data_IF_668480951186
#
_entry.id   IF_668480951186
#
_cell.length_a   1.000
_cell.length_b   1.000
_cell.length_c   1.000
_cell.angle_alpha   90.00
_cell.angle_beta   90.00
_cell.angle_gamma   90.00
#
_symmetry.space_group_name_H-M   'P 1'
#
loop_
_entity.id
_entity.type
_entity.pdbx_description
1 polymer ?
#
# COMPACT_ATOMS: atom_id res chain seq x y z
N UNK A 1 -60.65 -9.62 -69.36
CA UNK A 1 -59.06 -9.43 -69.40
C UNK A 1 -59.02 -9.19 -67.96
N UNK A 2 -58.37 -9.94 -67.44
CA UNK A 2 -58.38 -9.75 -65.72
C UNK A 2 -56.54 -9.64 -65.49
N UNK A 3 -55.98 -8.72 -65.54
CA UNK A 3 -54.32 -8.50 -65.42
C UNK A 3 -54.17 -9.03 -64.14
N UNK A 4 -53.40 -10.48 -63.70
CA UNK A 4 -53.15 -10.60 -62.56
C UNK A 4 -51.54 -10.26 -62.72
N UNK A 5 -51.18 -9.59 -61.59
CA UNK A 5 -49.43 -9.09 -61.72
C UNK A 5 -49.33 -10.07 -60.78
N UNK A 6 -47.71 -10.52 -60.82
CA UNK A 6 -47.33 -11.43 -59.82
C UNK A 6 -47.10 -11.08 -58.53
N UNK A 7 -47.75 -10.95 -57.45
CA UNK A 7 -47.15 -10.80 -56.33
C UNK A 7 -46.63 -11.78 -55.49
N UNK A 8 -45.22 -12.64 -56.06
CA UNK A 8 -44.34 -13.49 -56.26
C UNK A 8 -42.99 -12.41 -56.39
N UNK A 9 -42.98 -11.49 -56.60
CA UNK A 9 -41.61 -10.72 -56.57
C UNK A 9 -41.30 -9.89 -55.72
N UNK A 10 -42.26 -9.32 -54.65
CA UNK A 10 -42.07 -8.39 -54.12
C UNK A 10 -42.08 -9.35 -52.47
N UNK A 11 -41.78 -9.78 -52.22
CA UNK A 11 -41.90 -11.12 -51.03
C UNK A 11 -40.41 -11.71 -51.14
N UNK A 12 -39.64 -11.74 -52.44
CA UNK A 12 -38.33 -12.43 -52.25
C UNK A 12 -37.37 -11.15 -52.20
N UNK A 13 -37.68 -9.70 -52.70
CA UNK A 13 -37.08 -8.65 -51.85
C UNK A 13 -36.92 -8.76 -50.75
N UNK A 14 -37.80 -9.04 -49.60
CA UNK A 14 -37.84 -8.38 -48.58
C UNK A 14 -37.04 -9.71 -47.11
N UNK A 15 -37.06 -10.61 -47.97
CA UNK A 15 -35.63 -11.97 -47.75
C UNK A 15 -34.37 -11.57 -47.55
N UNK A 16 -33.50 -10.65 -48.05
CA UNK A 16 -32.26 -10.20 -48.29
C UNK A 16 -31.95 -9.41 -47.23
N UNK A 17 -32.75 -8.59 -46.45
CA UNK A 17 -32.48 -7.50 -45.60
C UNK A 17 -31.98 -8.10 -44.44
N UNK A 18 -32.62 -9.45 -43.92
CA UNK A 18 -32.35 -9.72 -42.47
C UNK A 18 -30.94 -10.57 -42.00
N UNK A 19 -29.82 -10.74 -43.12
CA UNK A 19 -28.50 -11.18 -42.68
C UNK A 19 -27.69 -9.56 -42.72
N UNK A 20 -28.11 -8.69 -42.12
CA UNK A 20 -27.21 -7.90 -41.42
C UNK A 20 -27.04 -7.68 -40.51
N UNK A 21 -26.55 -8.58 -39.35
CA UNK A 21 -25.87 -9.18 -38.34
C UNK A 21 -24.27 -8.89 -37.97
N UNK A 22 -24.17 -7.32 -38.82
CA UNK A 22 -22.25 -7.06 -38.22
C UNK A 22 -21.68 -7.52 -37.18
N UNK A 23 -20.89 -8.75 -37.00
CA UNK A 23 -19.95 -9.18 -36.07
C UNK A 23 -18.93 -8.19 -35.79
N UNK A 24 -19.17 -7.16 -35.06
CA UNK A 24 -17.96 -6.97 -34.15
C UNK A 24 -18.06 -7.56 -33.34
N UNK A 25 -16.56 -7.84 -34.10
CA UNK A 25 -15.28 -8.62 -33.06
C UNK A 25 -14.67 -7.38 -32.62
N UNK A 26 -14.92 -7.45 -31.63
CA UNK A 26 -13.85 -6.18 -30.98
C UNK A 26 -12.68 -6.55 -30.77
N UNK A 27 -12.46 -6.56 -31.83
CA UNK A 27 -10.34 -6.73 -31.60
C UNK A 27 -10.38 -6.82 -30.53
N UNK A 28 -10.13 -7.48 -29.09
CA UNK A 28 -9.27 -7.42 -28.15
C UNK A 28 -7.75 -7.16 -28.31
N UNK A 29 -7.27 -6.19 -28.31
CA UNK A 29 -5.86 -5.72 -28.30
C UNK A 29 -5.15 -6.03 -27.27
N UNK A 30 -4.53 -7.53 -27.10
CA UNK A 30 -3.90 -7.22 -26.43
C UNK A 30 -3.07 -6.89 -26.16
N UNK A 31 -2.47 -6.06 -25.16
CA UNK A 31 -1.86 -5.18 -25.01
C UNK A 31 -0.83 -5.71 -23.64
N UNK A 32 0.42 -6.62 -24.24
CA UNK A 32 1.45 -7.68 -23.59
C UNK A 32 2.44 -6.90 -23.04
N UNK A 33 2.45 -5.48 -23.18
CA UNK A 33 3.58 -4.94 -22.67
C UNK A 33 3.60 -3.31 -22.16
N UNK A 34 2.94 -2.88 -21.47
CA UNK A 34 2.68 -1.70 -20.47
C UNK A 34 3.35 -1.35 -19.24
N UNK A 35 4.68 -0.25 -20.01
CA UNK A 35 5.18 0.49 -18.68
C UNK A 35 4.82 0.81 -17.43
N UNK A 36 5.28 0.22 -16.00
CA UNK A 36 4.50 0.18 -14.73
C UNK A 36 4.60 1.72 -14.79
N UNK A 37 3.81 2.02 -13.86
CA UNK A 37 3.71 3.65 -13.97
C UNK A 37 3.20 3.78 -12.49
N UNK A 38 2.86 2.88 -11.74
CA UNK A 38 2.49 2.59 -10.03
C UNK A 38 3.41 1.17 -9.58
N UNK A 39 3.33 1.48 -8.23
CA UNK A 39 4.18 0.62 -7.26
C UNK A 39 3.26 0.47 -6.53
N UNK A 40 2.63 -0.96 -5.82
CA UNK A 40 1.31 -1.57 -4.93
C UNK A 40 2.69 -2.16 -3.96
N UNK A 41 1.80 -1.71 -2.83
CA UNK A 41 2.66 -2.20 -1.31
C UNK A 41 0.88 -2.57 -0.63
N UNK A 42 1.45 -3.34 0.28
CA UNK A 42 0.48 -3.88 0.99
C UNK A 42 1.26 -3.26 2.50
N UNK A 43 0.09 -2.83 3.68
CA UNK A 43 0.29 -1.60 4.52
C UNK A 43 -0.86 -2.44 5.72
N UNK A 44 -0.33 -2.29 7.00
CA UNK A 44 -1.67 -1.99 7.48
C UNK A 44 -2.67 -0.67 8.17
N UNK A 45 -3.48 -0.42 8.70
CA UNK A 45 -4.13 0.61 9.28
C UNK A 45 -4.44 0.23 10.84
N UNK A 46 -3.20 0.94 11.21
CA UNK A 46 -2.85 0.62 13.10
C UNK A 46 -3.72 1.23 13.94
N UNK A 47 -3.88 2.53 13.13
CA UNK A 47 -5.11 3.42 14.40
C UNK A 47 -6.68 3.08 13.94
N UNK A 48 -6.84 1.71 13.38
CA UNK A 48 -8.68 1.16 13.37
C UNK A 48 -8.40 0.06 14.05
N UNK A 49 -9.61 -0.50 14.45
CA UNK A 49 -9.39 -2.33 15.32
C UNK A 49 -9.57 -3.22 13.96
N UNK A 50 -9.62 -3.69 14.25
CA UNK A 50 -9.17 -5.35 13.84
C UNK A 50 -8.06 -4.96 12.43
N UNK A 51 -7.04 -3.98 12.49
CA UNK A 51 -6.04 -3.24 11.40
C UNK A 51 -6.37 -3.63 10.42
N UNK A 52 -6.99 -2.92 9.55
CA UNK A 52 -7.60 -3.34 8.29
C UNK A 52 -6.53 -3.20 6.93
N UNK A 53 -6.22 -3.98 6.16
CA UNK A 53 -5.44 -3.94 4.87
C UNK A 53 -5.48 -2.45 4.29
N UNK A 54 -4.55 -1.88 4.00
CA UNK A 54 -4.52 -0.98 2.97
C UNK A 54 -3.44 -1.50 1.61
N UNK A 55 -3.57 -0.64 0.44
CA UNK A 55 -3.03 -0.86 -0.55
C UNK A 55 -2.13 0.48 -0.74
N UNK A 56 -0.94 0.68 -0.52
CA UNK A 56 -0.35 1.44 -0.49
C UNK A 56 0.04 1.75 -2.35
N UNK A 57 -0.64 2.94 -2.94
CA UNK A 57 -0.58 3.04 -4.11
C UNK A 57 0.74 4.49 -4.14
N UNK A 58 1.95 4.04 -4.96
CA UNK A 58 3.28 5.05 -5.02
C UNK A 58 3.40 5.27 -6.81
N UNK A 59 3.43 6.41 -6.86
CA UNK A 59 4.04 6.54 -8.39
C UNK A 59 5.60 6.13 -8.69
N UNK A 60 5.92 5.57 -9.52
CA UNK A 60 7.30 5.04 -9.91
C UNK A 60 8.33 6.45 -10.29
N UNK A 61 7.71 7.40 -10.55
CA UNK A 61 8.77 8.76 -10.65
C UNK A 61 8.21 9.91 -10.11
N UNK A 62 8.44 10.55 -9.29
CA UNK A 62 9.03 11.60 -9.06
C UNK A 62 7.28 12.83 -9.75
N UNK A 63 6.46 13.38 -9.04
CA UNK A 63 5.44 14.31 -9.87
C UNK A 63 5.39 15.56 -9.03
N UNK A 64 5.14 16.40 -9.70
CA UNK A 64 4.27 17.74 -9.13
C UNK A 64 4.18 17.20 -7.83
N UNK A 65 4.19 17.98 -6.89
CA UNK A 65 3.68 18.48 -5.33
C UNK A 65 2.83 18.15 -5.01
N UNK A 66 2.19 18.47 -5.59
CA UNK A 66 0.50 18.45 -5.68
C UNK A 66 -0.08 17.65 -6.48
N UNK A 67 0.11 16.48 -7.44
CA UNK A 67 -0.33 15.38 -7.91
C UNK A 67 -1.07 14.79 -7.01
N UNK A 68 -2.68 14.07 -7.36
CA UNK A 68 -3.46 13.42 -6.66
C UNK A 68 -3.42 12.39 -7.23
N UNK A 69 -2.98 10.90 -6.84
CA UNK A 69 -3.70 9.93 -7.37
C UNK A 69 -4.99 9.51 -6.79
N UNK A 70 -5.97 9.51 -7.97
CA UNK A 70 -7.01 9.64 -8.06
C UNK A 70 -7.45 7.21 -7.91
N UNK A 71 -8.30 7.30 -6.81
CA UNK A 71 -8.39 6.27 -6.93
C UNK A 71 -10.13 5.45 -6.04
N UNK A 72 -10.18 4.31 -6.35
CA UNK A 72 -11.30 3.94 -5.65
C UNK A 72 -11.07 2.37 -4.92
N UNK A 73 -11.78 1.86 -4.09
CA UNK A 73 -11.58 0.47 -3.98
C UNK A 73 -13.43 0.11 -3.85
N UNK A 74 -13.90 -1.19 -4.49
CA UNK A 74 -14.80 -1.82 -3.88
C UNK A 74 -15.05 -3.75 -3.71
N UNK A 75 -15.76 -3.85 -2.56
CA UNK A 75 -15.66 -5.43 -2.40
C UNK A 75 -17.25 -6.11 -2.78
N UNK A 76 -17.26 -6.96 -3.03
CA UNK A 76 -18.16 -7.54 -3.48
C UNK A 76 -18.33 -9.54 -3.12
N UNK A 77 -18.58 -9.70 -1.90
CA UNK A 77 -18.59 -10.88 -1.34
C UNK A 77 -16.45 -11.99 -1.07
N UNK A 78 -16.25 -12.05 -2.19
CA UNK A 78 -14.69 -12.36 -2.11
C UNK A 78 -14.12 -12.01 -3.48
N UNK A 79 -14.67 -10.98 -4.48
CA UNK A 79 -14.12 -10.14 -5.33
C UNK A 79 -13.80 -8.65 -4.79
N UNK A 80 -12.79 -8.32 -4.56
CA UNK A 80 -12.21 -7.04 -4.36
C UNK A 80 -11.31 -6.49 -5.44
N UNK A 81 -11.90 -5.36 -6.03
CA UNK A 81 -11.67 -4.12 -7.07
C UNK A 81 -11.36 -3.45 -6.66
N UNK A 82 -10.36 -2.81 -7.49
CA UNK A 82 -9.26 -1.24 -7.40
C UNK A 82 -9.00 -0.69 -8.93
N UNK A 83 -9.67 0.61 -8.38
CA UNK A 83 -9.14 1.17 -9.97
C UNK A 83 -8.38 2.56 -9.22
N UNK A 84 -7.46 2.13 -9.84
CA UNK A 84 -6.27 3.57 -9.95
C UNK A 84 -6.39 4.49 -11.21
N UNK A 85 -6.73 5.54 -11.17
CA UNK A 85 -7.12 6.49 -12.17
C UNK A 85 -5.58 7.44 -12.27
N UNK A 86 -5.52 8.26 -13.52
CA UNK A 86 -4.61 8.76 -13.46
C UNK A 86 -4.25 9.62 -12.46
N UNK A 87 -3.23 10.32 -12.23
CA UNK A 87 -2.81 11.49 -11.40
C UNK A 87 -3.44 13.37 -12.16
N UNK A 88 -3.70 13.59 -11.16
CA UNK A 88 -4.05 15.11 -11.64
C UNK A 88 -2.76 16.17 -10.87
N UNK A 89 -2.54 17.29 -11.59
CA UNK A 89 -2.13 18.77 -10.51
C UNK A 89 -2.72 19.39 -11.37
N UNK A 90 -3.65 20.01 -9.90
CA UNK A 90 -4.62 20.73 -10.59
C UNK A 90 -3.77 22.58 -10.54
N UNK A 91 -2.76 22.73 -9.70
CA UNK A 91 -1.93 23.98 -9.84
C UNK A 91 -0.20 23.35 -10.38
N UNK A 92 0.18 24.40 -10.85
CA UNK A 92 2.07 24.54 -10.49
C UNK A 92 2.34 24.12 -9.04
N UNK A 93 3.57 23.21 -8.99
CA UNK A 93 3.76 23.28 -7.35
C UNK A 93 5.41 23.84 -7.67
N UNK A 94 5.72 24.84 -6.39
CA UNK A 94 6.72 25.62 -6.64
C UNK A 94 7.90 25.04 -5.48
N UNK A 95 7.51 23.49 -5.28
CA UNK A 95 8.36 22.44 -4.48
C UNK A 95 9.12 21.91 -4.92
N UNK A 96 10.24 20.65 -4.67
CA UNK A 96 10.66 19.98 -5.77
C UNK A 96 9.96 19.01 -5.84
N UNK A 97 10.00 18.27 -7.29
CA UNK A 97 8.96 16.56 -7.54
C UNK A 97 9.34 15.64 -6.39
N UNK A 98 7.93 15.03 -6.06
CA UNK A 98 8.65 14.11 -5.45
C UNK A 98 7.88 13.09 -5.83
N UNK A 99 8.38 11.51 -5.48
CA UNK A 99 7.05 10.55 -5.39
C UNK A 99 5.49 10.45 -4.69
N UNK A 100 4.39 10.61 -5.33
CA UNK A 100 3.67 10.67 -4.85
C UNK A 100 2.88 9.20 -4.49
N UNK A 101 1.80 8.82 -3.58
CA UNK A 101 0.99 8.05 -3.16
C UNK A 101 -0.10 8.29 -2.05
N UNK A 102 -0.82 7.26 -2.12
CA UNK A 102 -2.16 7.15 -1.68
C UNK A 102 -2.31 5.88 -0.68
N UNK A 103 -3.02 5.96 0.33
CA UNK A 103 -3.64 4.58 0.83
C UNK A 103 -4.96 4.69 1.01
N UNK A 104 -5.58 3.10 -0.18
CA UNK A 104 -6.44 2.79 -0.31
C UNK A 104 -7.17 1.50 0.62
N UNK A 105 -7.76 1.90 1.32
CA UNK A 105 -8.56 0.71 2.58
C UNK A 105 -9.39 0.08 2.29
N UNK A 106 -8.99 -1.13 2.47
CA UNK A 106 -10.05 -2.00 2.15
C UNK A 106 -10.63 -2.34 3.68
N UNK A 107 -11.81 -2.87 3.76
CA UNK A 107 -12.69 -3.86 4.87
C UNK A 107 -12.17 -4.44 5.33
N UNK A 108 -12.08 -4.93 6.62
CA UNK A 108 -11.68 -5.47 7.37
C UNK A 108 -11.87 -6.99 6.80
N UNK A 109 -10.82 -7.70 6.58
CA UNK A 109 -10.94 -9.02 5.74
C UNK A 109 -11.23 -10.41 6.56
N UNK A 110 -11.80 -11.37 6.44
CA UNK A 110 -11.98 -12.34 7.24
C UNK A 110 -11.01 -13.72 6.61
N UNK A 111 -10.13 -14.73 7.07
CA UNK A 111 -9.31 -15.44 6.41
C UNK A 111 -9.91 -16.25 5.23
N UNK A 112 -8.89 -16.39 4.24
CA UNK A 112 -9.59 -16.73 3.06
C UNK A 112 -9.08 -16.18 1.91
N UNK A 113 -9.01 -16.87 0.84
CA UNK A 113 -8.66 -16.27 0.01
C UNK A 113 -9.64 -15.29 -0.99
N UNK A 114 -9.30 -14.05 -2.00
CA UNK A 114 -10.34 -13.17 -2.52
C UNK A 114 -9.64 -13.03 -3.85
N UNK A 115 -10.25 -12.71 -5.03
CA UNK A 115 -10.60 -12.55 -6.31
C UNK A 115 -9.58 -11.49 -6.03
N UNK A 116 -8.61 -10.51 -6.47
CA UNK A 116 -8.36 -9.07 -6.89
C UNK A 116 -8.24 -8.84 -8.78
N UNK A 117 -9.16 -7.70 -8.60
CA UNK A 117 -9.09 -7.29 -10.27
C UNK A 117 -8.57 -5.38 -9.89
N UNK A 118 -7.10 -5.59 -10.66
CA UNK A 118 -6.97 -4.24 -10.35
C UNK A 118 -7.09 -3.58 -11.70
N UNK A 119 -7.32 -2.50 -11.64
CA UNK A 119 -7.92 -1.48 -12.98
C UNK A 119 -6.64 -0.80 -13.08
N UNK A 120 -6.18 -0.32 -13.95
CA UNK A 120 -4.73 0.86 -13.93
C UNK A 120 -5.31 1.75 -15.10
N UNK A 121 -5.29 2.94 -15.16
CA UNK A 121 -6.65 3.68 -16.32
C UNK A 121 -7.74 3.06 -16.55
N UNK A 122 -8.29 3.40 -17.94
CA UNK A 122 -9.46 2.85 -18.37
C UNK A 122 -9.38 1.49 -18.74
N UNK A 123 -8.31 1.46 -19.88
CA UNK A 123 -8.32 -0.10 -20.38
C UNK A 123 -7.44 -1.12 -19.75
N UNK A 124 -6.84 -0.82 -18.76
CA UNK A 124 -5.80 -1.72 -18.80
C UNK A 124 -5.82 -2.61 -17.24
N UNK A 125 -6.07 -3.87 -17.38
CA UNK A 125 -6.92 -4.97 -16.19
C UNK A 125 -6.18 -6.19 -16.05
N UNK A 126 -5.94 -5.68 -14.27
CA UNK A 126 -4.40 -7.35 -13.87
C UNK A 126 -5.86 -8.11 -13.16
N UNK A 127 -5.78 -9.18 -13.17
CA UNK A 127 -6.48 -10.37 -12.02
C UNK A 127 -5.28 -10.92 -11.31
N UNK A 128 -5.98 -10.87 -10.09
CA UNK A 128 -4.60 -11.69 -8.95
C UNK A 128 -5.70 -12.19 -7.78
N UNK A 129 -4.96 -12.29 -7.09
CA UNK A 129 -5.27 -12.92 -5.38
C UNK A 129 -4.89 -12.44 -4.34
N UNK A 130 -5.87 -12.59 -3.48
CA UNK A 130 -5.12 -12.01 -1.88
C UNK A 130 -5.70 -13.10 -0.87
N UNK A 131 -4.36 -13.86 -0.39
CA UNK A 131 -5.23 -14.71 0.54
C UNK A 131 -4.86 -14.15 2.07
N UNK A 132 -5.73 -14.29 2.67
CA UNK A 132 -5.96 -13.59 4.11
C UNK A 132 -5.41 -14.67 4.88
N UNK A 133 -4.89 -14.74 6.37
CA UNK A 133 -4.31 -15.79 6.95
C UNK A 133 -4.30 -14.50 8.47
N UNK A 134 -4.42 -15.52 9.57
CA UNK A 134 -4.14 -14.17 10.62
C UNK A 134 -3.12 -13.68 10.66
N UNK A 135 -1.75 -14.56 10.03
CA UNK A 135 -0.54 -13.92 10.30
C UNK A 135 -0.11 -13.22 9.26
N UNK A 136 -0.77 -13.35 8.65
CA UNK A 136 0.13 -12.81 6.79
C UNK A 136 -1.18 -12.76 5.83
N UNK A 137 -0.48 -11.59 4.85
CA UNK A 137 -1.30 -11.08 3.79
C UNK A 137 -0.73 -11.91 2.58
N UNK A 138 -1.03 -12.24 1.28
CA UNK A 138 -0.30 -12.89 0.41
C UNK A 138 -1.05 -12.24 -0.87
N UNK A 139 -0.65 -11.57 -1.81
CA UNK A 139 -0.72 -11.08 -3.32
C UNK A 139 -0.04 -11.39 -4.18
N UNK A 140 -0.75 -11.84 -5.16
CA UNK A 140 -0.13 -12.60 -6.34
C UNK A 140 -1.39 -12.02 -7.34
N UNK A 141 -0.19 -11.68 -8.46
CA UNK A 141 -0.97 -11.37 -10.11
C UNK A 141 0.09 -11.87 -10.86
N UNK A 142 -0.01 -12.85 -11.78
CA UNK A 142 0.58 -12.97 -13.19
C UNK A 142 1.55 -11.95 -13.88
N UNK A 143 0.38 -11.38 -13.86
CA UNK A 143 0.11 -10.22 -15.31
C UNK A 143 0.02 -9.04 -14.85
N UNK A 144 0.78 -8.29 -13.92
CA UNK A 144 0.24 -6.58 -13.34
C UNK A 144 0.73 -5.65 -14.54
N UNK A 145 -0.41 -5.14 -15.54
CA UNK A 145 -0.43 -4.10 -16.38
C UNK A 145 -0.50 -2.84 -15.36
N UNK A 146 0.32 -1.55 -15.68
CA UNK A 146 0.48 -0.27 -15.40
C UNK A 146 1.08 -0.29 -14.31
N UNK A 147 1.59 -1.18 -13.53
CA UNK A 147 2.11 -1.47 -12.10
C UNK A 147 3.05 -1.97 -11.94
N UNK A 148 3.81 -2.43 -10.57
CA UNK A 148 4.74 -3.32 -10.27
C UNK A 148 4.12 -3.47 -8.65
N UNK A 149 4.16 -4.80 -8.06
CA UNK A 149 3.97 -5.38 -6.75
C UNK A 149 5.28 -5.38 -6.18
N UNK A 150 5.74 -4.26 -5.08
CA UNK A 150 6.88 -4.45 -4.52
C UNK A 150 6.72 -5.84 -3.21
N UNK A 151 5.78 -5.78 -2.99
CA UNK A 151 5.88 -6.81 -2.03
C UNK A 151 4.62 -7.71 -2.10
N UNK A 152 4.89 -8.88 -2.27
CA UNK A 152 3.64 -9.94 -2.60
C UNK A 152 3.41 -10.79 -0.74
N UNK A 153 4.13 -10.83 0.12
CA UNK A 153 3.48 -11.39 1.05
C UNK A 153 4.17 -10.07 2.50
N UNK A 154 3.35 -10.04 3.22
CA UNK A 154 3.00 -8.90 4.24
C UNK A 154 2.88 -9.93 5.34
N UNK A 155 3.70 -9.78 6.60
CA UNK A 155 3.30 -10.23 7.94
C UNK A 155 2.20 -9.50 8.40
N UNK A 156 1.19 -9.78 9.03
CA UNK A 156 0.26 -8.77 10.32
C UNK A 156 1.46 -8.68 11.32
N UNK A 157 1.03 -6.78 11.53
CA UNK A 157 1.71 -6.60 12.90
C UNK A 157 1.20 -6.91 14.36
N UNK A 158 1.82 -7.54 15.20
CA UNK A 158 1.22 -8.22 16.66
C UNK A 158 0.65 -7.23 17.37
N UNK A 159 -0.04 -7.50 18.30
CA UNK A 159 -0.33 -6.41 19.42
C UNK A 159 1.00 -6.41 20.34
N UNK A 160 0.48 -5.50 21.48
CA UNK A 160 1.89 -4.68 21.58
C UNK A 160 3.01 -4.99 21.18
N UNK A 161 3.07 -4.00 20.15
CA UNK A 161 4.41 -3.95 19.55
C UNK A 161 4.69 -2.24 20.21
N UNK A 162 6.14 -2.19 19.69
CA UNK A 162 6.48 -1.23 19.56
C UNK A 162 7.83 -0.70 19.50
N UNK A 163 8.07 0.07 18.25
CA UNK A 163 9.21 0.42 17.58
C UNK A 163 9.20 1.46 17.23
N UNK A 164 10.41 2.07 16.44
CA UNK A 164 10.81 3.06 15.93
C UNK A 164 12.58 3.37 15.71
N UNK A 165 12.59 4.70 15.51
CA UNK A 165 14.15 5.44 15.86
C UNK A 165 14.38 6.07 16.78
N UNK A 166 15.66 6.07 17.11
CA UNK A 166 16.55 7.48 17.67
C UNK A 166 17.32 7.71 16.69
N UNK A 167 16.91 9.35 16.06
CA UNK A 167 18.01 10.06 14.98
C UNK A 167 18.96 11.45 15.82
N UNK A 168 19.75 11.65 15.62
CA UNK A 168 20.97 12.55 16.52
C UNK A 168 21.69 13.23 15.09
N UNK A 169 22.38 14.27 16.24
CA UNK A 169 22.57 15.14 15.04
C UNK A 169 23.80 14.83 14.02
N UNK A 170 25.09 14.16 14.82
CA UNK A 170 26.08 13.86 14.75
C UNK A 170 27.30 12.67 15.36
N UNK A 171 27.79 12.07 14.81
CA UNK A 171 28.18 10.71 15.70
C UNK A 171 28.97 10.82 17.18
N UNK A 172 29.07 12.17 18.02
CA UNK A 172 29.53 11.80 18.92
C UNK A 172 28.15 11.95 19.74
N UNK A 173 27.05 11.69 19.50
CA UNK A 173 25.55 10.98 20.15
C UNK A 173 25.54 9.78 20.02
N UNK A 174 26.22 8.99 19.39
CA UNK A 174 25.61 7.54 18.87
C UNK A 174 25.78 6.54 19.46
N UNK A 175 26.63 6.61 20.97
CA UNK A 175 26.58 6.38 22.20
C UNK A 175 25.54 6.54 23.25
N UNK A 176 24.94 7.52 22.89
CA UNK A 176 23.54 8.35 24.14
C UNK A 176 22.47 7.84 23.24
N UNK A 177 22.67 7.49 21.98
CA UNK A 177 21.86 7.00 21.18
C UNK A 177 21.36 5.80 21.52
N UNK A 178 22.54 4.36 21.54
CA UNK A 178 22.68 3.23 22.16
C UNK A 178 22.40 3.11 23.17
N UNK A 179 22.46 4.44 24.43
CA UNK A 179 22.11 4.00 25.55
C UNK A 179 20.61 4.19 25.99
N UNK A 180 20.05 4.67 24.90
CA UNK A 180 18.85 5.33 24.91
C UNK A 180 17.93 3.89 24.47
N UNK A 181 18.10 3.54 23.54
CA UNK A 181 17.88 2.34 22.89
C UNK A 181 17.85 1.35 23.91
N UNK A 182 18.67 1.45 24.60
CA UNK A 182 18.99 0.09 25.92
C UNK A 182 18.12 0.76 26.79
N UNK A 183 17.99 1.82 27.33
CA UNK A 183 17.21 1.95 28.34
C UNK A 183 15.97 1.33 28.07
N UNK A 184 15.23 1.97 27.02
CA UNK A 184 13.82 1.70 26.42
C UNK A 184 13.76 0.39 26.32
N UNK A 185 15.22 -0.52 25.79
CA UNK A 185 14.86 -1.88 26.15
C UNK A 185 14.63 -2.45 27.32
N UNK A 186 15.27 -1.77 28.39
CA UNK A 186 15.42 -2.55 29.41
C UNK A 186 14.46 -2.04 30.38
N UNK A 187 12.74 -1.45 29.83
CA UNK A 187 11.35 -1.08 30.48
C UNK A 187 10.85 -2.12 29.67
N UNK A 188 11.41 -2.63 28.32
CA UNK A 188 10.54 -3.42 27.71
C UNK A 188 10.82 -4.90 27.45
N UNK A 189 10.70 -5.54 26.74
CA UNK A 189 10.63 -7.26 26.31
C UNK A 189 11.05 -6.88 24.73
N UNK A 190 12.24 -7.91 24.38
CA UNK A 190 12.52 -8.37 23.22
C UNK A 190 11.34 -8.60 22.56
N UNK A 191 11.03 -8.58 21.28
CA UNK A 191 10.06 -8.63 20.25
C UNK A 191 10.03 -10.43 20.04
N UNK A 192 11.30 -10.48 19.51
CA UNK A 192 11.73 -11.97 19.07
C UNK A 192 10.29 -12.52 18.07
N UNK A 193 10.20 -11.54 16.98
CA UNK A 193 8.94 -12.19 16.16
C UNK A 193 10.11 -12.63 14.48
N UNK A 194 9.18 -13.09 13.74
CA UNK A 194 9.57 -13.64 12.55
C UNK A 194 9.91 -12.50 11.60
N UNK A 195 10.72 -13.02 11.08
CA UNK A 195 11.61 -12.27 9.95
C UNK A 195 10.80 -12.04 8.88
N UNK A 196 10.22 -10.49 8.08
CA UNK A 196 9.81 -11.13 7.19
C UNK A 196 9.22 -8.86 7.30
N UNK A 197 8.06 -8.80 6.56
CA UNK A 197 7.63 -7.39 5.69
C UNK A 197 6.73 -7.25 7.04
N UNK A 198 6.66 -6.61 7.79
CA UNK A 198 5.36 -5.79 8.51
C UNK A 198 4.28 -4.77 7.60
N UNK A 199 5.07 -4.41 7.03
CA UNK A 199 4.06 -2.75 5.73
C UNK A 199 4.61 -1.71 7.00
N UNK A 200 5.19 -1.65 8.16
CA UNK A 200 5.83 -0.65 8.63
C UNK A 200 7.21 -0.48 8.79
N UNK A 201 7.78 -2.07 9.16
CA UNK A 201 9.05 -2.67 9.28
C UNK A 201 9.71 -3.45 8.64
N UNK A 202 10.87 -3.95 8.32
CA UNK A 202 11.30 -4.71 7.86
C UNK A 202 12.07 -5.52 9.00
N UNK A 203 11.36 -6.90 9.86
CA UNK A 203 12.32 -7.41 10.25
C UNK A 203 13.33 -8.50 9.70
N UNK A 204 14.91 -8.04 9.71
CA UNK A 204 15.91 -8.42 8.86
C UNK A 204 16.48 -9.92 10.14
N UNK A 205 16.28 -9.81 11.45
CA UNK A 205 16.20 -10.76 12.51
C UNK A 205 15.53 -10.89 13.26
N UNK A 206 15.43 -11.79 14.27
CA UNK A 206 14.38 -11.66 15.67
C UNK A 206 14.40 -10.80 16.68
N UNK A 207 15.74 -8.95 16.14
CA UNK A 207 15.84 -8.41 17.02
C UNK A 207 16.05 -6.74 16.40
N UNK A 208 16.63 -7.02 14.93
CA UNK A 208 16.71 -5.88 14.01
C UNK A 208 15.57 -5.65 12.99
N UNK A 209 15.69 -4.46 12.99
CA UNK A 209 14.31 -4.12 12.11
C UNK A 209 14.93 -3.12 10.48
N UNK A 210 14.78 -2.31 10.01
CA UNK A 210 14.79 -1.78 8.77
C UNK A 210 13.39 -0.90 8.97
N UNK A 211 13.57 0.45 8.54
CA UNK A 211 12.00 0.88 8.72
C UNK A 211 12.47 2.05 6.93
N UNK A 212 10.97 1.46 6.25
CA UNK A 212 11.16 2.16 5.05
C UNK A 212 11.07 3.60 5.17
N UNK A 213 11.43 4.23 4.44
CA UNK A 213 11.25 5.85 4.02
C UNK A 213 12.05 6.39 5.28
N UNK A 214 12.83 5.56 5.82
CA UNK A 214 13.92 6.97 7.16
C UNK A 214 14.69 7.84 5.61
N UNK A 215 14.61 8.54 5.76
CA UNK A 215 15.03 9.39 5.10
C UNK A 215 17.46 9.21 5.51
N UNK A 216 17.63 8.96 3.59
CA UNK A 216 18.78 8.63 3.38
C UNK A 216 19.50 9.91 4.63
N UNK A 217 19.39 11.19 4.14
CA UNK A 217 19.73 12.15 4.62
C UNK A 217 19.79 12.41 6.30
N UNK A 218 19.12 11.67 7.18
CA UNK A 218 19.42 11.54 8.62
C UNK A 218 20.34 10.87 8.32
N UNK A 219 21.91 11.64 9.12
CA UNK A 219 23.55 10.44 8.62
C UNK A 219 23.49 9.43 9.64
N UNK A 220 22.76 9.40 10.86
CA UNK A 220 23.16 8.32 11.72
C UNK A 220 21.57 8.25 12.68
N UNK A 221 21.30 7.20 12.95
CA UNK A 221 20.06 6.54 13.56
C UNK A 221 20.03 5.29 14.38
N UNK A 222 19.26 4.89 15.31
CA UNK A 222 19.39 3.73 15.63
C UNK A 222 17.93 2.88 15.70
N UNK A 223 17.67 2.06 15.34
CA UNK A 223 16.10 1.75 15.15
C UNK A 223 16.02 0.57 16.05
N UNK A 224 14.82 0.13 16.33
CA UNK A 224 14.30 -0.50 17.58
C UNK A 224 13.28 -1.18 17.70
N UNK A 225 12.98 -2.27 17.77
CA UNK A 225 11.36 -3.01 18.47
C UNK A 225 11.32 -3.58 19.81
N UNK A 226 10.66 -3.75 20.27
CA UNK A 226 10.32 -4.36 21.29
C UNK A 226 9.00 -4.99 21.78
N UNK A 227 8.47 -5.45 22.32
CA UNK A 227 7.18 -5.53 23.02
C UNK A 227 6.77 -4.60 24.35
N UNK A 228 5.82 -3.89 24.09
CA UNK A 228 5.26 -2.79 25.26
C UNK A 228 5.07 -3.28 26.20
N UNK A 229 5.68 -2.68 27.71
CA UNK A 229 5.04 -3.10 28.69
C UNK A 229 4.72 -1.86 29.78
N UNK A 230 4.87 -0.73 28.90
CA UNK A 230 4.76 0.60 29.57
C UNK A 230 3.69 1.03 28.91
N UNK A 231 2.71 1.84 29.84
CA UNK A 231 1.46 2.49 29.41
C UNK A 231 1.80 3.58 28.72
N UNK A 232 0.83 4.32 28.07
CA UNK A 232 1.16 5.55 27.17
C UNK A 232 1.42 6.85 28.10
N UNK A 233 1.39 7.25 29.61
CA UNK A 233 1.61 7.57 30.61
C UNK A 233 3.27 7.60 30.60
N UNK A 234 3.91 6.58 30.94
CA UNK A 234 5.19 6.20 31.47
C UNK A 234 6.21 6.66 30.05
N UNK A 235 5.67 5.91 28.87
CA UNK A 235 5.96 6.24 27.74
C UNK A 235 6.31 7.84 27.27
N UNK A 236 5.08 8.57 27.52
CA UNK A 236 5.09 10.45 27.33
C UNK A 236 5.87 10.86 28.12
N UNK A 237 6.41 10.27 29.59
CA UNK A 237 6.92 10.23 31.00
C UNK A 237 8.49 10.51 30.24
N UNK A 238 9.24 9.37 29.70
CA UNK A 238 10.21 8.93 29.42
C UNK A 238 10.52 10.13 28.15
N UNK A 239 9.57 10.04 27.39
CA UNK A 239 10.04 10.61 25.89
C UNK A 239 10.14 12.04 26.40
N UNK A 240 9.64 12.83 27.30
CA UNK A 240 9.51 14.35 27.89
C UNK A 240 11.01 14.37 28.27
N UNK A 241 11.37 13.58 28.93
CA UNK A 241 13.10 13.21 29.92
C UNK A 241 13.69 13.41 28.89
N UNK A 242 14.03 13.01 27.96
CA UNK A 242 14.72 12.55 26.48
C UNK A 242 14.92 13.96 25.73
N UNK A 243 14.03 14.83 25.67
CA UNK A 243 13.75 16.06 25.36
C UNK A 243 14.36 17.11 26.02
N UNK A 244 14.11 17.13 27.40
CA UNK A 244 14.60 17.65 27.88
C UNK A 244 16.21 17.37 28.51
N UNK A 245 16.67 16.44 28.39
CA UNK A 245 17.82 16.05 28.50
C UNK A 245 19.06 16.45 27.31
N UNK A 246 18.39 16.15 26.05
CA UNK A 246 19.26 16.36 24.59
C UNK A 246 18.42 17.25 24.10
N UNK A 247 18.22 18.50 24.07
CA UNK A 247 17.37 19.76 23.52
C UNK A 247 18.30 19.77 21.87
N UNK A 248 17.65 19.35 20.99
CA UNK A 248 17.85 19.77 19.61
C UNK A 248 19.18 18.61 19.06
N UNK A 249 19.85 17.61 19.65
CA UNK A 249 20.58 17.01 19.61
C UNK A 249 20.71 16.22 19.56
N UNK A 250 19.16 14.92 19.86
CA UNK A 250 18.59 13.74 19.32
C UNK A 250 17.29 13.87 19.34
N UNK A 251 16.45 12.95 18.70
CA UNK A 251 15.03 12.86 18.76
C UNK A 251 14.48 11.51 18.85
N UNK A 252 13.16 11.18 19.37
CA UNK A 252 12.87 9.93 18.84
C UNK A 252 12.15 10.00 18.13
N UNK A 253 11.65 8.62 17.12
CA UNK A 253 10.39 8.61 16.42
C UNK A 253 9.65 7.64 16.68
N UNK A 254 8.58 6.95 17.74
CA UNK A 254 8.10 5.60 18.15
C UNK A 254 6.86 5.51 17.96
N UNK A 255 6.47 4.81 16.92
CA UNK A 255 5.29 4.24 16.83
C UNK A 255 5.05 2.85 17.60
N UNK A 256 3.89 2.53 18.39
CA UNK A 256 2.83 1.26 18.57
C UNK A 256 2.24 0.39 18.06
N UNK A 257 1.66 -0.48 18.34
CA UNK A 257 0.76 -1.46 17.68
C UNK A 257 -0.56 -1.10 17.01
N UNK A 258 -0.49 -0.12 17.55
CA UNK A 258 -2.22 0.87 17.75
C UNK A 258 -1.75 2.17 16.49
N UNK A 259 -1.03 2.40 16.41
CA UNK A 259 -0.86 3.48 15.38
C UNK A 259 -0.62 4.82 16.20
N UNK A 260 -0.21 4.72 17.45
CA UNK A 260 -0.10 5.79 18.26
C UNK A 260 1.73 6.15 17.75
N UNK A 261 1.69 7.55 18.10
CA UNK A 261 2.94 8.42 17.73
C UNK A 261 3.43 9.06 18.97
N UNK A 262 4.88 8.99 19.17
CA UNK A 262 5.48 9.72 19.63
C UNK A 262 6.83 10.56 19.44
N UNK A 263 6.97 11.68 19.50
CA UNK A 263 8.24 12.60 19.41
C UNK A 263 9.10 13.22 19.82
#
# INVERSE_FOLDING_TARGET
MRHLLPIGFIVLCFLVFSTGCSWFRDDVTIVDNVEPEFNLDLVEKLDAPYKPIQIRVATLKEQNCKAIIHNNAFRNGRTISFNINQWSADEPCTEEMKIQDTLITIDVLTPGTYDLKVRVASDLYSDGTLTVTPDRYLFECQKPLGFVIERTEMLRVPDDLIWGYVAFSNAKYSSDADLLVQELGGMNKEANIKSGNYGHFVMENRTTITLPGLDKNLPVSKAFIFVEELSDEEISGWVNKLHQAYPGAISLHLVNSQGKTWY
#
